data_IF_907870747484
#
_entry.id   IF_907870747484
#
_cell.length_a   1.000
_cell.length_b   1.000
_cell.length_c   1.000
_cell.angle_alpha   90.00
_cell.angle_beta   90.00
_cell.angle_gamma   90.00
#
_symmetry.space_group_name_H-M   'P 1'
#
loop_
_entity.id
_entity.type
_entity.pdbx_description
1 polymer ?
#
# COMPACT_ATOMS: atom_id res chain seq x y z
N UNK A 1 1.36 -27.48 12.34
CA UNK A 1 0.32 -26.57 11.36
C UNK A 1 -0.14 -25.65 12.43
N UNK A 2 0.30 -24.27 12.56
CA UNK A 2 -0.19 -23.29 13.20
C UNK A 2 -1.76 -23.33 13.01
N UNK A 3 -2.67 -23.21 14.12
CA UNK A 3 -3.92 -23.07 13.83
C UNK A 3 -4.06 -21.91 13.33
N UNK A 4 -5.48 -22.14 12.06
CA UNK A 4 -6.07 -21.47 11.38
C UNK A 4 -6.53 -20.02 11.82
N UNK A 5 -6.19 -19.06 11.71
CA UNK A 5 -6.53 -17.72 12.73
C UNK A 5 -8.10 -17.87 12.38
N UNK A 6 -9.36 -17.73 13.50
CA UNK A 6 -10.71 -17.28 12.90
C UNK A 6 -10.54 -15.89 12.33
N UNK A 7 -11.16 -15.94 11.00
CA UNK A 7 -10.70 -15.20 10.52
C UNK A 7 -12.06 -14.05 10.22
N UNK A 8 -13.01 -14.38 11.36
CA UNK A 8 -14.21 -13.53 11.53
C UNK A 8 -13.99 -12.99 12.79
N UNK A 9 -13.09 -13.29 13.87
CA UNK A 9 -12.84 -12.90 14.89
C UNK A 9 -12.38 -11.30 15.01
N UNK A 10 -12.97 -10.49 15.89
CA UNK A 10 -12.50 -8.75 16.08
C UNK A 10 -10.77 -8.83 15.41
N UNK A 11 -10.09 -9.52 16.67
CA UNK A 11 -8.88 -9.45 16.18
C UNK A 11 -8.05 -10.03 15.46
N UNK A 12 -8.61 -10.51 13.90
CA UNK A 12 -8.01 -10.66 12.91
C UNK A 12 -8.27 -9.73 12.30
N UNK A 13 -9.23 -8.51 12.24
CA UNK A 13 -9.43 -7.62 11.17
C UNK A 13 -9.41 -6.31 12.08
N UNK A 14 -9.41 -6.29 12.77
CA UNK A 14 -8.75 -4.76 14.06
C UNK A 14 -7.35 -4.38 14.19
N UNK A 15 -6.54 -3.49 14.04
CA UNK A 15 -5.45 -3.12 14.00
C UNK A 15 -5.10 -3.52 16.06
N UNK A 16 -4.08 -3.80 16.16
CA UNK A 16 -4.02 -4.14 17.94
C UNK A 16 -3.31 -3.21 18.82
N UNK A 17 -2.93 -2.04 17.55
CA UNK A 17 -2.69 -0.83 18.02
C UNK A 17 -3.39 0.44 17.14
N UNK A 18 -4.32 1.17 17.49
CA UNK A 18 -4.86 2.17 17.22
C UNK A 18 -4.05 3.52 17.59
N UNK A 19 -3.20 4.35 16.67
CA UNK A 19 -3.44 5.76 16.86
C UNK A 19 -3.82 6.75 17.64
N UNK A 20 -3.47 7.78 18.42
CA UNK A 20 -4.29 8.67 19.37
C UNK A 20 -5.72 9.30 18.83
N UNK A 21 -4.90 9.81 17.85
CA UNK A 21 -5.73 10.90 17.06
C UNK A 21 -6.89 10.02 16.65
N UNK A 22 -6.61 8.79 16.10
CA UNK A 22 -7.89 8.04 15.39
C UNK A 22 -8.48 7.17 16.80
N UNK A 23 -7.72 7.09 17.89
CA UNK A 23 -8.64 6.03 18.70
C UNK A 23 -9.36 7.20 19.09
N UNK A 24 -9.46 8.42 19.29
CA UNK A 24 -10.18 9.42 20.02
C UNK A 24 -11.07 10.14 19.33
N UNK A 25 -11.23 8.81 17.83
CA UNK A 25 -12.79 8.96 17.16
C UNK A 25 -13.34 7.95 17.42
N UNK A 26 -12.96 6.46 18.18
CA UNK A 26 -14.10 5.56 18.12
C UNK A 26 -14.71 5.94 18.55
N UNK A 27 -16.03 5.13 18.57
CA UNK A 27 -16.92 5.13 18.97
C UNK A 27 -18.36 4.38 18.59
N UNK A 28 -19.58 4.33 18.76
CA UNK A 28 -20.65 3.55 18.70
C UNK A 28 -21.41 4.32 17.28
N UNK A 29 -21.34 4.07 15.87
CA UNK A 29 -21.94 4.37 14.56
C UNK A 29 -23.07 4.36 14.67
N UNK A 30 -23.86 5.34 14.40
CA UNK A 30 -25.54 5.41 13.97
C UNK A 30 -25.71 4.38 12.98
N UNK A 31 -24.94 3.87 11.95
CA UNK A 31 -25.12 2.88 11.18
C UNK A 31 -24.64 1.83 11.77
N UNK A 32 -24.78 0.64 10.41
CA UNK A 32 -23.57 -0.45 10.64
C UNK A 32 -22.28 -0.52 11.40
N UNK A 33 -22.47 -1.61 12.13
CA UNK A 33 -21.36 -1.24 13.08
C UNK A 33 -20.24 -2.06 12.34
N UNK A 34 -19.01 -2.07 12.82
CA UNK A 34 -18.10 -3.20 12.60
C UNK A 34 -18.29 -4.72 12.61
N UNK A 35 -17.86 -5.69 12.04
CA UNK A 35 -18.16 -6.84 12.27
C UNK A 35 -19.57 -7.22 11.40
N UNK A 36 -20.49 -6.38 11.53
CA UNK A 36 -21.76 -6.25 10.68
C UNK A 36 -21.22 -7.16 9.06
N UNK A 37 -22.49 -7.50 8.39
CA UNK A 37 -22.20 -8.31 6.87
C UNK A 37 -21.72 -6.53 6.24
N UNK A 38 -20.70 -6.66 5.33
CA UNK A 38 -20.74 -5.55 4.71
C UNK A 38 -19.48 -4.65 5.24
N UNK A 39 -19.47 -4.73 6.38
CA UNK A 39 -18.59 -3.68 7.13
C UNK A 39 -17.22 -4.46 7.51
N UNK A 40 -16.79 -5.70 7.23
CA UNK A 40 -15.52 -6.35 7.18
C UNK A 40 -14.95 -7.25 6.24
N UNK A 41 -14.02 -6.72 5.58
CA UNK A 41 -13.96 -7.01 3.81
C UNK A 41 -12.24 -7.84 4.31
N UNK A 42 -12.45 -9.33 4.06
CA UNK A 42 -10.98 -9.88 3.86
C UNK A 42 -10.39 -10.83 2.74
N UNK A 43 -9.27 -9.90 2.01
CA UNK A 43 -8.56 -11.26 1.47
C UNK A 43 -7.32 -12.10 1.83
N UNK A 44 -7.06 -13.15 1.83
CA UNK A 44 -6.19 -14.12 2.12
C UNK A 44 -5.50 -15.11 1.24
N UNK A 45 -4.37 -14.24 -0.07
CA UNK A 45 -3.99 -14.86 -0.70
C UNK A 45 -2.67 -15.53 -0.37
N UNK A 46 -2.61 -16.92 -1.45
CA UNK A 46 -1.21 -17.47 -1.00
C UNK A 46 -0.96 -17.71 -2.82
N UNK A 47 0.51 -17.14 -2.86
CA UNK A 47 0.95 -17.76 -4.49
C UNK A 47 2.15 -18.48 -4.30
N UNK A 48 2.20 -19.63 -5.23
CA UNK A 48 3.25 -20.66 -5.47
C UNK A 48 3.51 -20.72 -6.91
N UNK A 49 5.17 -21.27 -6.75
CA UNK A 49 4.87 -21.73 -8.27
C UNK A 49 4.46 -23.26 -8.67
N UNK A 50 3.53 -23.06 -10.05
CA UNK A 50 2.83 -24.42 -10.12
C UNK A 50 2.89 -24.12 -11.91
N UNK A 51 3.87 -25.50 -12.02
CA UNK A 51 4.01 -25.91 -13.64
C UNK A 51 4.89 -24.64 -13.98
N UNK A 52 5.79 -24.29 -13.73
CA UNK A 52 6.79 -23.36 -14.25
C UNK A 52 6.30 -21.70 -14.16
N UNK A 53 5.08 -21.42 -13.20
CA UNK A 53 4.58 -20.21 -13.56
C UNK A 53 3.90 -19.86 -11.96
N UNK A 54 3.55 -18.84 -11.48
CA UNK A 54 2.98 -18.07 -10.58
C UNK A 54 1.35 -18.39 -10.33
N UNK A 55 0.99 -19.37 -9.33
CA UNK A 55 -0.57 -19.45 -9.24
C UNK A 55 -1.09 -19.35 -7.94
N UNK A 56 -2.24 -18.52 -7.63
CA UNK A 56 -2.99 -18.77 -6.51
C UNK A 56 -3.54 -19.77 -6.18
N UNK A 57 -3.09 -20.45 -5.19
CA UNK A 57 -3.07 -21.93 -4.47
C UNK A 57 -3.74 -21.77 -3.43
N UNK A 58 -4.17 -20.56 -2.34
CA UNK A 58 -4.74 -20.57 -1.29
C UNK A 58 -5.65 -18.90 -1.85
N UNK A 59 -6.98 -19.73 -1.67
CA UNK A 59 -7.72 -17.78 -1.70
C UNK A 59 -8.86 -18.24 -0.69
N UNK A 60 -9.13 -17.32 1.10
CA UNK A 60 -10.04 -16.81 1.04
C UNK A 60 -10.54 -15.10 1.18
N UNK A 61 -11.83 -15.39 0.23
CA UNK A 61 -12.50 -13.66 0.28
C UNK A 61 -13.78 -13.55 1.07
N UNK A 62 -14.19 -12.33 2.00
CA UNK A 62 -14.94 -11.90 2.20
C UNK A 62 -15.32 -10.75 2.06
N UNK A 63 -16.62 -10.24 1.37
CA UNK A 63 -17.14 -8.93 0.95
C UNK A 63 -17.27 -8.04 2.13
N UNK A 64 -17.00 -6.59 1.87
CA UNK A 64 -16.77 -5.91 0.22
C UNK A 64 -15.45 -6.15 -0.66
N UNK A 65 -14.36 -7.02 -0.03
CA UNK A 65 -12.99 -7.23 -0.25
C UNK A 65 -13.43 -8.07 -1.39
N UNK A 66 -12.78 -7.96 -3.26
CA UNK A 66 -12.63 -8.76 -4.00
C UNK A 66 -11.24 -8.95 -4.75
N UNK A 67 -11.20 -9.79 -5.57
CA UNK A 67 -9.98 -10.07 -6.60
C UNK A 67 -10.38 -10.49 -7.73
N UNK A 68 -10.04 -9.70 -9.01
CA UNK A 68 -10.02 -10.42 -10.18
C UNK A 68 -9.71 -12.11 -10.69
N UNK A 69 -9.41 -13.18 -11.09
CA UNK A 69 -8.63 -13.94 -11.43
C UNK A 69 -7.14 -13.36 -11.36
N UNK A 70 -6.43 -14.44 -11.13
CA UNK A 70 -5.26 -13.80 -11.85
C UNK A 70 -5.03 -14.07 -13.26
N UNK A 71 -3.96 -12.89 -13.59
CA UNK A 71 -3.99 -12.70 -15.07
C UNK A 71 -2.30 -13.03 -15.30
N UNK A 72 -1.91 -13.38 -16.41
CA UNK A 72 -0.32 -13.10 -16.84
C UNK A 72 0.25 -12.32 -17.98
N UNK A 73 0.07 -11.09 -17.70
CA UNK A 73 -0.03 -10.08 -18.09
C UNK A 73 1.69 -9.56 -19.06
N UNK A 74 2.41 -9.80 -18.55
CA UNK A 74 4.03 -9.36 -18.81
C UNK A 74 4.50 -10.37 -19.96
N UNK A 75 4.60 -9.73 -20.72
CA UNK A 75 5.18 -10.60 -22.12
C UNK A 75 6.62 -11.04 -21.76
N UNK A 76 7.28 -10.38 -20.65
CA UNK A 76 9.02 -9.99 -20.30
C UNK A 76 8.70 -11.34 -19.15
N UNK A 77 7.69 -11.67 -18.65
CA UNK A 77 7.72 -12.39 -17.46
C UNK A 77 6.33 -13.15 -17.45
N UNK A 78 6.10 -13.96 -18.32
CA UNK A 78 4.46 -15.31 -18.55
C UNK A 78 4.44 -15.61 -17.02
N UNK A 79 5.46 -16.01 -16.07
CA UNK A 79 5.23 -16.65 -15.20
C UNK A 79 4.95 -15.67 -13.87
N UNK A 80 4.71 -14.70 -14.48
CA UNK A 80 4.26 -13.44 -12.81
C UNK A 80 2.77 -13.27 -12.95
N UNK A 81 2.00 -13.50 -12.07
CA UNK A 81 1.12 -13.63 -11.70
C UNK A 81 0.50 -11.95 -11.22
N UNK A 82 -0.89 -11.12 -12.03
CA UNK A 82 -1.05 -9.92 -12.13
C UNK A 82 -2.69 -9.93 -11.41
N UNK A 83 -2.66 -9.48 -10.32
CA UNK A 83 -3.99 -9.30 -9.38
C UNK A 83 -4.75 -8.00 -9.32
N UNK A 84 -5.71 -7.56 -9.62
CA UNK A 84 -6.53 -6.76 -9.44
C UNK A 84 -7.44 -6.93 -8.00
N UNK A 85 -6.99 -6.28 -7.51
CA UNK A 85 -7.67 -6.08 -5.47
C UNK A 85 -9.09 -5.11 -5.99
N UNK A 86 -10.20 -5.10 -5.19
CA UNK A 86 -11.30 -3.99 -4.96
C UNK A 86 -11.91 -4.14 -4.12
N UNK A 87 -12.96 -2.87 -3.50
CA UNK A 87 -13.84 -3.11 -2.22
C UNK A 87 -15.56 -3.24 -3.47
N UNK A 88 -16.07 -3.51 -3.22
CA UNK A 88 -17.68 -3.47 -3.14
C UNK A 88 -17.89 -2.72 -2.54
N UNK A 89 -18.47 -1.16 -2.79
CA UNK A 89 -19.02 -0.34 -2.22
C UNK A 89 -18.70 1.32 -2.47
N UNK A 90 -17.67 1.30 -3.43
CA UNK A 90 -17.35 3.18 -4.32
C UNK A 90 -16.51 3.51 -3.27
N UNK A 91 -16.09 2.78 -2.79
CA UNK A 91 -14.77 3.71 -0.94
C UNK A 91 -15.23 2.56 -0.10
N UNK A 92 -14.43 3.14 0.85
CA UNK A 92 -14.24 3.07 2.52
C UNK A 92 -15.06 4.05 3.03
N UNK A 93 -16.09 3.39 4.12
CA UNK A 93 -17.07 4.17 4.88
C UNK A 93 -17.00 3.72 6.27
N UNK A 94 -18.08 4.66 6.67
CA UNK A 94 -18.13 4.67 8.70
C UNK A 94 -17.91 2.74 9.06
N UNK A 95 -17.12 2.44 10.01
CA UNK A 95 -16.86 1.72 10.37
C UNK A 95 -16.16 -0.02 9.88
N UNK A 96 -15.87 0.57 8.13
CA UNK A 96 -15.36 -0.26 7.77
C UNK A 96 -14.05 -0.70 8.01
N UNK A 97 -13.89 -1.93 8.51
CA UNK A 97 -12.47 -3.10 8.67
C UNK A 97 -11.95 -3.84 7.54
N UNK A 98 -10.97 -3.36 6.88
CA UNK A 98 -10.55 -4.35 5.60
C UNK A 98 -9.07 -4.76 6.29
N UNK A 99 -9.03 -6.34 5.81
CA UNK A 99 -7.56 -7.01 5.98
C UNK A 99 -7.23 -7.58 4.48
N UNK A 100 -6.25 -7.59 3.86
CA UNK A 100 -5.80 -7.79 2.75
C UNK A 100 -4.45 -8.83 3.35
N UNK A 101 -4.26 -9.75 3.35
CA UNK A 101 -3.03 -10.93 3.40
C UNK A 101 -3.06 -10.96 2.10
N UNK A 102 -1.14 -11.42 2.01
CA UNK A 102 -0.56 -11.78 0.63
C UNK A 102 0.83 -12.12 1.01
N UNK A 103 0.62 -14.04 0.92
CA UNK A 103 1.68 -14.32 1.06
C UNK A 103 2.14 -14.88 -0.41
N UNK A 104 3.25 -14.38 -1.02
CA UNK A 104 3.86 -14.94 -1.87
C UNK A 104 5.27 -16.26 -1.11
N UNK A 105 4.67 -17.11 -2.19
CA UNK A 105 5.95 -18.50 -1.71
C UNK A 105 7.13 -18.27 -1.96
N UNK A 106 7.94 -19.39 -2.03
CA UNK A 106 9.12 -19.36 -2.49
C UNK A 106 9.39 -19.35 -3.97
N UNK A 107 10.46 -18.40 -4.87
CA UNK A 107 10.31 -18.22 -5.99
C UNK A 107 9.12 -17.36 -6.58
N UNK A 108 7.99 -17.48 -5.82
CA UNK A 108 6.84 -16.76 -6.13
C UNK A 108 7.18 -15.55 -7.11
N UNK A 109 6.55 -14.97 -7.97
CA UNK A 109 6.27 -13.54 -8.65
C UNK A 109 4.98 -13.20 -8.58
N UNK A 110 4.40 -12.18 -7.99
CA UNK A 110 2.89 -11.20 -8.18
C UNK A 110 3.17 -10.26 -8.03
N UNK A 111 2.61 -9.49 -8.94
CA UNK A 111 1.95 -8.17 -8.38
C UNK A 111 0.48 -7.95 -8.10
N UNK A 112 0.37 -7.35 -7.63
CA UNK A 112 -0.78 -7.05 -6.75
C UNK A 112 -0.83 -5.67 -7.18
N UNK A 113 -2.90 -4.61 -7.43
CA UNK A 113 -2.87 -3.83 -7.50
C UNK A 113 -4.09 -3.80 -7.53
N UNK A 114 -4.79 -2.05 -7.55
CA UNK A 114 -6.04 -1.97 -6.96
C UNK A 114 -6.62 -1.61 -8.43
N UNK A 115 -7.70 -1.81 -8.35
CA UNK A 115 -8.91 -1.31 -10.30
C UNK A 115 -8.75 0.11 -9.90
N UNK A 116 -8.79 0.24 -8.73
CA UNK A 116 -9.70 2.17 -8.74
C UNK A 116 -8.92 2.76 -7.61
N UNK A 117 -8.56 4.13 -7.04
CA UNK A 117 -8.69 4.72 -6.44
C UNK A 117 -9.54 4.87 -4.94
N UNK A 118 -8.90 4.52 -3.80
CA UNK A 118 -9.39 4.01 -2.55
C UNK A 118 -9.78 5.42 -2.28
N UNK A 119 -11.21 5.26 -2.24
CA UNK A 119 -11.84 7.05 -1.54
C UNK A 119 -12.36 6.81 -0.74
N UNK A 120 -11.75 7.65 0.36
CA UNK A 120 -12.62 7.33 1.98
C UNK A 120 -13.19 8.33 2.63
N UNK A 121 -15.07 8.07 2.63
CA UNK A 121 -16.07 8.72 3.23
C UNK A 121 -15.98 9.47 4.07
N UNK A 122 -16.83 10.65 4.50
CA UNK A 122 -17.06 10.92 5.52
C UNK A 122 -17.52 9.91 6.67
N UNK A 123 -17.38 10.19 7.65
CA UNK A 123 -17.57 9.56 8.79
C UNK A 123 -17.91 10.67 10.09
N UNK A 124 -19.40 10.44 10.71
CA UNK A 124 -19.72 11.22 12.31
C UNK A 124 -19.03 10.50 13.27
N UNK A 125 -19.41 9.22 13.02
CA UNK A 125 -19.09 8.60 14.16
C UNK A 125 -17.54 7.64 14.23
N UNK A 126 -17.29 6.95 15.06
CA UNK A 126 -16.12 6.09 14.64
C UNK A 126 -15.13 6.44 14.05
N UNK A 127 -14.46 5.13 12.97
CA UNK A 127 -13.49 5.42 12.13
C UNK A 127 -13.55 4.22 11.13
N UNK A 128 -12.65 4.16 10.14
CA UNK A 128 -12.89 3.23 9.30
C UNK A 128 -10.97 2.56 9.27
N UNK A 129 -10.71 1.34 9.01
CA UNK A 129 -9.23 0.97 8.90
C UNK A 129 -8.70 -0.20 7.87
N UNK A 130 -7.74 0.06 7.67
CA UNK A 130 -7.51 -0.70 6.72
C UNK A 130 -5.89 -1.89 7.43
N UNK A 131 -5.45 -2.93 7.00
CA UNK A 131 -4.62 -4.04 7.02
C UNK A 131 -4.42 -4.58 6.24
N UNK A 132 -2.59 -4.38 5.81
CA UNK A 132 -2.02 -5.14 4.84
C UNK A 132 -0.72 -5.51 5.32
N UNK A 133 -0.67 -7.12 5.20
CA UNK A 133 -0.01 -7.92 5.25
C UNK A 133 0.82 -8.58 3.97
N UNK A 134 2.14 -8.02 3.84
CA UNK A 134 2.96 -8.43 2.82
C UNK A 134 3.76 -9.39 3.45
N UNK A 135 4.08 -10.58 2.64
CA UNK A 135 4.77 -11.92 3.12
C UNK A 135 5.44 -12.76 1.90
N UNK A 136 7.11 -12.31 1.80
CA UNK A 136 7.71 -12.56 0.21
C UNK A 136 8.80 -13.22 0.83
N UNK A 137 8.95 -14.63 0.92
CA UNK A 137 9.45 -15.62 0.97
C UNK A 137 11.37 -16.04 -0.09
N UNK A 138 11.84 -17.09 0.38
CA UNK A 138 12.70 -16.62 0.14
C UNK A 138 13.42 -16.91 -1.60
N UNK A 139 13.82 -15.91 -3.05
CA UNK A 139 13.39 -15.80 -4.00
C UNK A 139 12.06 -14.89 -4.66
N UNK A 140 10.80 -14.65 -3.17
CA UNK A 140 9.64 -14.32 -3.91
C UNK A 140 10.07 -12.68 -4.23
N UNK A 141 9.14 -12.66 -5.44
CA UNK A 141 9.14 -11.30 -6.39
C UNK A 141 7.28 -10.82 -5.99
N UNK A 142 7.51 -9.57 -5.07
CA UNK A 142 6.00 -9.44 -4.40
C UNK A 142 6.00 -7.88 -4.74
N UNK A 143 4.65 -7.55 -5.77
CA UNK A 143 4.69 -5.84 -6.19
C UNK A 143 3.52 -5.34 -5.34
N UNK A 144 3.20 -4.43 -4.67
CA UNK A 144 2.14 -4.18 -4.29
C UNK A 144 2.12 -2.57 -4.54
N UNK A 145 1.31 -2.47 -5.28
CA UNK A 145 0.77 -0.76 -6.56
C UNK A 145 -0.18 -0.65 -6.29
N UNK A 146 -1.24 -0.36 -5.17
CA UNK A 146 -2.66 0.14 -5.22
C UNK A 146 -2.14 1.73 -6.05
N UNK A 147 -3.52 1.84 -6.21
CA UNK A 147 -3.93 3.12 -6.86
C UNK A 147 -4.15 4.43 -5.56
N UNK A 148 -4.15 5.62 -5.62
CA UNK A 148 -4.20 6.84 -5.14
C UNK A 148 -5.14 6.07 -3.74
N UNK A 149 -5.02 6.76 -2.58
CA UNK A 149 -5.50 6.89 -1.38
C UNK A 149 -6.40 8.26 -1.07
N UNK A 150 -7.61 8.48 -1.34
CA UNK A 150 -8.34 9.84 -1.51
C UNK A 150 -9.07 10.07 -0.19
N UNK A 151 -8.57 11.04 0.71
CA UNK A 151 -9.58 11.17 2.37
C UNK A 151 -10.90 12.13 1.60
N UNK A 152 -11.68 11.93 1.86
CA UNK A 152 -12.93 13.13 1.72
C UNK A 152 -12.61 13.74 2.96
N UNK A 153 -13.90 14.99 2.92
CA UNK A 153 -14.00 16.05 4.00
C UNK A 153 -14.84 14.86 5.18
N UNK A 154 -14.18 15.13 6.51
CA UNK A 154 -14.55 14.48 7.31
C UNK A 154 -14.46 13.07 7.71
N UNK A 155 -13.65 12.55 6.59
CA UNK A 155 -12.42 11.29 6.66
C UNK A 155 -11.79 11.07 8.16
N UNK A 156 -11.87 9.94 8.11
CA UNK A 156 -11.27 9.31 9.66
C UNK A 156 -10.63 7.79 9.09
N UNK A 157 -9.73 8.16 9.31
CA UNK A 157 -9.10 6.49 8.74
C UNK A 157 -7.52 6.24 9.47
N UNK A 158 -7.72 4.93 9.37
CA UNK A 158 -6.00 4.58 9.49
C UNK A 158 -5.69 3.14 8.90
N UNK A 159 -4.50 2.95 8.10
CA UNK A 159 -3.53 2.06 7.40
C UNK A 159 -3.06 1.39 8.22
N UNK A 160 -2.84 0.21 8.22
CA UNK A 160 -1.40 -0.54 8.82
C UNK A 160 -0.70 -1.55 7.86
N UNK A 161 -0.04 -1.15 6.82
CA UNK A 161 1.21 -2.02 6.37
C UNK A 161 2.42 -2.57 6.96
N UNK A 162 2.11 -4.08 6.83
CA UNK A 162 3.19 -4.64 7.54
C UNK A 162 4.06 -5.72 6.47
N UNK A 163 5.15 -5.66 6.06
CA UNK A 163 5.85 -6.34 4.94
C UNK A 163 7.02 -7.09 5.55
N UNK A 164 6.96 -8.71 5.40
CA UNK A 164 8.03 -9.75 5.65
C UNK A 164 8.45 -10.15 4.52
N UNK A 165 9.88 -9.82 4.84
CA UNK A 165 10.81 -10.19 2.91
C UNK A 165 11.63 -11.18 3.97
N UNK A 166 11.99 -11.92 3.54
CA UNK A 166 13.08 -13.13 3.50
C UNK A 166 14.02 -12.56 3.18
N UNK A 167 15.61 -12.74 3.38
CA UNK A 167 16.93 -13.08 2.82
C UNK A 167 16.00 -13.26 0.93
N UNK A 168 16.91 -12.65 0.09
CA UNK A 168 16.95 -13.05 -1.05
C UNK A 168 15.54 -12.67 -1.59
N UNK A 169 14.31 -12.64 -1.00
CA UNK A 169 13.39 -11.77 -1.48
C UNK A 169 13.59 -10.12 -1.92
N UNK A 170 12.43 -9.99 -2.94
CA UNK A 170 11.90 -8.75 -3.26
C UNK A 170 10.42 -8.30 -2.62
N UNK A 171 10.58 -6.77 -2.48
CA UNK A 171 9.29 -6.57 -2.12
C UNK A 171 9.05 -5.01 -2.63
N UNK A 172 8.19 -4.49 -3.84
CA UNK A 172 8.41 -3.44 -4.22
C UNK A 172 6.92 -2.79 -4.06
N UNK A 173 6.72 -1.86 -2.71
CA UNK A 173 5.54 -1.07 -2.17
C UNK A 173 5.49 -0.02 -2.40
N UNK A 174 4.43 0.53 -3.12
CA UNK A 174 4.40 1.97 -3.42
C UNK A 174 2.76 2.37 -3.28
N UNK A 175 2.71 3.74 -2.71
CA UNK A 175 1.39 4.65 -1.83
C UNK A 175 1.72 5.77 -2.33
N UNK A 176 0.26 6.27 -2.66
CA UNK A 176 0.28 7.37 -3.12
C UNK A 176 -0.81 7.75 -2.21
N UNK A 177 -0.97 9.15 -1.13
CA UNK A 177 -1.85 9.78 -0.71
C UNK A 177 -2.36 11.14 -1.10
N UNK A 178 -3.54 11.42 -1.34
CA UNK A 178 -3.56 12.84 -2.00
C UNK A 178 -4.30 13.72 -0.64
N UNK A 179 -4.36 14.72 -0.92
CA UNK A 179 -4.54 15.57 0.14
C UNK A 179 -6.03 15.62 0.04
N UNK A 180 -6.63 15.38 -0.64
CA UNK A 180 -8.72 15.32 -0.51
C UNK A 180 -8.88 15.15 -2.07
N UNK A 181 -10.04 15.23 -2.28
CA UNK A 181 -11.36 15.44 -3.40
C UNK A 181 -10.77 16.58 -4.16
N UNK A 182 -9.82 16.43 -4.53
CA UNK A 182 -9.10 18.08 -5.44
C UNK A 182 -9.76 18.67 -6.27
N UNK A 183 -11.10 18.33 -7.45
CA UNK A 183 -12.01 18.24 -8.07
C UNK A 183 -12.89 18.59 -7.85
N UNK A 184 -13.39 19.21 -6.46
CA UNK A 184 -14.50 19.20 -5.48
C UNK A 184 -13.91 20.57 -4.85
N UNK A 185 -12.55 20.83 -4.83
CA UNK A 185 -11.66 21.90 -3.81
C UNK A 185 -11.53 21.53 -2.63
N UNK A 186 -11.69 20.00 -2.15
CA UNK A 186 -11.29 19.63 -0.82
C UNK A 186 -10.09 19.50 -0.85
N UNK A 187 -8.91 20.21 0.17
CA UNK A 187 -8.05 19.84 0.67
C UNK A 187 -7.52 19.75 2.23
N UNK A 188 -7.11 18.90 2.65
CA UNK A 188 -7.07 18.68 3.77
C UNK A 188 -7.88 18.79 4.53
N UNK A 189 -9.31 18.27 4.04
CA UNK A 189 -10.49 18.66 5.06
C UNK A 189 -11.25 16.99 5.96
N UNK A 190 -10.24 16.18 5.36
CA UNK A 190 -10.27 14.97 6.73
C UNK A 190 -10.35 15.38 8.03
N UNK A 191 -10.62 14.59 8.95
CA UNK A 191 -10.89 14.79 10.51
C UNK A 191 -9.49 14.08 10.74
N UNK A 192 -9.13 12.82 10.13
CA UNK A 192 -7.91 12.15 10.70
C UNK A 192 -7.69 11.02 9.43
N UNK A 193 -6.48 11.35 9.23
CA UNK A 193 -5.65 10.08 8.09
C UNK A 193 -4.21 9.74 9.37
N UNK A 194 -4.46 9.06 9.50
CA UNK A 194 -3.05 7.48 9.73
C UNK A 194 -2.34 6.52 8.99
N UNK A 195 -1.26 6.41 8.71
CA UNK A 195 -0.73 4.92 8.02
C UNK A 195 0.34 5.12 8.83
N UNK A 196 0.90 3.41 8.50
CA UNK A 196 1.67 2.97 9.55
C UNK A 196 2.40 2.02 8.73
N UNK A 197 3.77 1.75 8.39
CA UNK A 197 4.26 0.81 7.57
C UNK A 197 5.78 0.13 8.61
N UNK A 198 5.49 -0.79 8.55
CA UNK A 198 6.46 -1.74 9.05
C UNK A 198 6.95 -2.44 8.17
N UNK A 199 8.22 -2.57 7.90
CA UNK A 199 9.32 -3.70 7.01
C UNK A 199 10.00 -4.34 8.23
N UNK A 200 10.29 -5.83 8.06
CA UNK A 200 10.70 -6.72 8.90
C UNK A 200 11.51 -7.69 8.06
N UNK A 201 12.54 -8.48 8.55
CA UNK A 201 12.59 -9.98 8.62
C UNK A 201 12.03 -11.12 9.04
N UNK A 202 11.78 -11.84 8.45
CA UNK A 202 10.95 -13.15 9.13
C UNK A 202 11.03 -13.43 10.97
N UNK A 203 12.58 -13.49 10.94
CA UNK A 203 13.16 -13.83 12.63
C UNK A 203 12.74 -12.17 13.70
N UNK A 204 12.14 -11.32 12.95
CA UNK A 204 11.31 -10.07 13.71
C UNK A 204 12.58 -9.22 13.73
N UNK A 205 13.85 -8.88 12.81
CA UNK A 205 14.39 -8.28 12.57
C UNK A 205 13.40 -6.78 12.04
N UNK A 206 13.55 -5.83 12.38
CA UNK A 206 13.12 -4.08 12.32
C UNK A 206 13.66 -3.81 11.15
N UNK A 207 13.06 -3.46 9.91
CA UNK A 207 14.53 -2.71 8.84
C UNK A 207 13.65 -1.45 8.61
N UNK A 208 12.70 -0.64 8.45
CA UNK A 208 12.28 0.31 8.32
C UNK A 208 10.57 0.37 9.41
N UNK A 209 10.52 2.01 9.67
CA UNK A 209 8.82 2.14 9.81
C UNK A 209 9.20 3.55 9.03
N UNK A 210 7.70 3.41 8.56
CA UNK A 210 7.56 4.76 8.58
C UNK A 210 5.88 5.07 9.01
N UNK A 211 5.51 6.28 9.68
CA UNK A 211 4.34 6.39 10.51
C UNK A 211 3.81 7.90 9.92
N UNK A 212 2.71 8.51 9.39
CA UNK A 212 1.72 9.65 8.85
C UNK A 212 1.10 9.75 10.03
N UNK A 213 0.57 10.73 10.31
CA UNK A 213 -0.01 11.20 11.42
C UNK A 213 -0.66 12.69 10.71
N UNK A 214 -1.79 12.67 10.55
CA UNK A 214 -2.02 13.81 9.51
C UNK A 214 -4.00 14.29 10.05
N UNK A 215 -3.58 15.20 10.77
CA UNK A 215 -4.89 15.80 11.77
C UNK A 215 -4.97 17.19 11.15
N UNK A 216 -5.26 17.72 10.29
CA UNK A 216 -5.90 18.95 9.80
C UNK A 216 -6.64 19.51 11.07
N UNK A 217 -6.24 20.80 11.37
CA UNK A 217 -6.57 21.58 12.27
C UNK A 217 -6.65 21.81 13.62
N UNK A 218 -5.49 20.44 14.23
CA UNK A 218 -5.05 20.08 15.22
C UNK A 218 -3.89 21.38 15.99
N UNK A 219 -3.35 21.93 14.92
CA UNK A 219 -2.58 22.63 14.42
C UNK A 219 -2.48 23.60 13.49
N UNK A 220 -1.79 25.06 13.48
CA UNK A 220 -1.50 25.97 11.77
C UNK A 220 -0.45 24.82 11.03
N UNK A 221 -0.58 24.97 10.53
CA UNK A 221 0.07 24.07 8.95
C UNK A 221 0.92 22.56 9.33
N UNK A 222 -0.17 21.99 10.88
CA UNK A 222 0.44 20.96 10.39
C UNK A 222 0.73 19.71 9.13
N UNK A 223 -0.04 20.15 8.49
CA UNK A 223 -0.55 18.99 7.25
C UNK A 223 -0.10 19.75 5.98
N UNK A 224 0.14 20.90 5.88
CA UNK A 224 0.46 21.89 4.21
C UNK A 224 2.18 22.16 5.05
N UNK A 225 2.36 22.00 6.10
CA UNK A 225 4.25 22.52 6.34
C UNK A 225 5.12 21.74 5.72
N UNK A 226 6.71 22.18 5.62
CA UNK A 226 7.11 21.82 4.36
C UNK A 226 7.92 20.32 5.18
N UNK A 227 7.31 19.65 5.69
CA UNK A 227 8.21 18.65 6.65
C UNK A 227 6.77 17.72 6.22
N UNK A 228 6.10 17.63 5.94
CA UNK A 228 4.40 17.48 5.72
C UNK A 228 4.58 17.58 3.76
N UNK A 229 3.26 18.05 3.40
CA UNK A 229 2.82 18.11 2.03
C UNK A 229 4.10 19.26 1.46
N UNK A 230 4.04 20.12 2.20
CA UNK A 230 5.07 21.47 1.65
C UNK A 230 4.06 22.04 0.90
N UNK A 231 2.49 21.89 1.06
CA UNK A 231 1.64 22.37 0.35
C UNK A 231 1.26 22.27 -0.98
N UNK A 232 1.64 20.86 -1.17
CA UNK A 232 1.60 19.94 -2.60
C UNK A 232 -0.04 19.33 -2.23
N UNK A 233 -0.64 18.52 -3.14
CA UNK A 233 -1.56 17.85 -3.19
C UNK A 233 -1.65 16.48 -3.20
N UNK A 234 -0.06 16.00 -3.68
CA UNK A 234 0.06 14.47 -3.62
C UNK A 234 1.27 13.99 -3.20
N UNK A 235 1.48 13.07 -1.71
CA UNK A 235 2.49 12.58 -1.49
C UNK A 235 2.60 11.18 -2.36
N UNK A 236 3.51 10.63 -2.65
CA UNK A 236 3.82 8.88 -3.24
C UNK A 236 5.18 8.73 -2.78
N UNK A 237 5.25 7.45 -2.09
CA UNK A 237 6.08 7.02 -1.68
C UNK A 237 6.39 5.36 -2.39
N UNK A 238 7.50 4.77 -2.76
CA UNK A 238 7.96 4.09 -3.15
C UNK A 238 9.37 3.04 -2.55
N UNK A 239 8.68 2.26 -1.78
CA UNK A 239 9.88 1.45 -0.93
C UNK A 239 10.30 -0.20 -1.82
N UNK A 240 11.33 0.12 -1.86
CA UNK A 240 12.43 -1.53 -2.88
C UNK A 240 12.72 -2.11 -1.48
N UNK A 241 12.17 -3.19 -1.07
CA UNK A 241 13.04 -4.21 -0.43
C UNK A 241 13.77 -5.25 -1.24
N UNK A 242 14.90 -5.32 -1.13
CA UNK A 242 15.53 -6.22 -2.24
C UNK A 242 17.14 -6.43 -1.44
N UNK A 243 17.82 -7.74 -1.57
CA UNK A 243 19.64 -7.61 -1.45
C UNK A 243 20.26 -8.39 -2.57
N UNK A 244 19.58 -7.90 -3.67
CA UNK A 244 19.91 -8.11 -5.53
C UNK A 244 20.93 -7.65 -5.58
N UNK A 245 20.91 -5.99 -5.09
CA UNK A 245 21.91 -5.31 -5.55
C UNK A 245 22.22 -4.36 -4.66
N UNK A 246 23.51 -3.35 -4.04
CA UNK A 246 23.65 -2.68 -3.12
C UNK A 246 22.60 -1.66 -2.79
N UNK A 247 21.69 -0.88 -2.02
CA UNK A 247 20.92 -0.60 -2.05
C UNK A 247 20.95 1.22 -2.15
N UNK A 248 22.38 1.32 -2.34
CA UNK A 248 23.18 2.77 -3.08
C UNK A 248 22.85 2.68 -4.02
N UNK A 249 23.06 0.98 -5.53
CA UNK A 249 22.61 1.35 -6.18
C UNK A 249 21.22 1.46 -6.47
N UNK A 250 20.60 0.78 -5.80
CA UNK A 250 18.75 0.68 -6.00
C UNK A 250 18.47 2.53 -5.78
N UNK A 251 18.83 2.77 -4.42
CA UNK A 251 18.97 4.69 -4.54
C UNK A 251 19.32 5.29 -5.69
N UNK A 252 20.13 5.29 -6.24
CA UNK A 252 21.05 5.90 -7.58
C UNK A 252 19.62 5.38 -8.50
N UNK A 253 19.42 4.22 -8.71
CA UNK A 253 18.51 4.58 -10.15
C UNK A 253 17.53 4.96 -9.70
N UNK A 254 16.96 5.00 -8.55
CA UNK A 254 15.33 5.65 -8.14
C UNK A 254 15.79 7.06 -8.20
N UNK A 255 16.85 8.07 -7.93
CA UNK A 255 17.16 9.26 -8.13
C UNK A 255 17.36 9.55 -9.68
N UNK A 256 18.18 8.94 -10.13
CA UNK A 256 18.42 9.07 -11.53
C UNK A 256 16.93 8.80 -12.75
N UNK A 257 16.47 8.05 -12.15
CA UNK A 257 14.84 7.96 -13.07
C UNK A 257 13.85 9.18 -12.49
N UNK A 258 13.97 9.93 -11.52
CA UNK A 258 12.99 11.32 -11.71
C UNK A 258 13.93 12.46 -11.50
N UNK A 259 15.41 12.41 -12.16
CA UNK A 259 16.17 13.86 -12.00
C UNK A 259 15.92 14.67 -13.26
N UNK A 260 16.00 15.50 -13.35
CA UNK A 260 15.45 16.53 -14.92
C UNK A 260 14.45 16.59 -14.62
N UNK A 261 12.79 16.03 -14.17
CA UNK A 261 11.79 16.16 -14.46
C UNK A 261 10.74 16.90 -13.63
N UNK A 262 11.67 18.12 -12.98
CA UNK A 262 10.95 18.88 -12.26
C UNK A 262 10.27 18.82 -10.98
N UNK A 263 10.23 17.63 -10.77
CA UNK A 263 9.41 16.81 -9.60
C UNK A 263 10.07 16.90 -7.81
N UNK A 264 9.59 17.68 -7.20
CA UNK A 264 10.30 17.75 -5.93
C UNK A 264 10.23 16.05 -4.82
N UNK A 265 11.30 16.04 -5.09
CA UNK A 265 11.88 14.39 -4.29
C UNK A 265 12.88 14.47 -3.62
N UNK A 266 12.93 13.03 -2.93
CA UNK A 266 13.65 12.55 -2.10
C UNK A 266 14.28 11.09 -2.47
N UNK A 267 15.01 10.71 -2.25
CA UNK A 267 15.73 9.26 -1.97
C UNK A 267 17.25 8.88 -1.07
N UNK A 268 16.88 7.70 -0.54
CA UNK A 268 17.22 7.19 0.05
C UNK A 268 17.41 6.08 0.41
N UNK A 269 18.79 4.90 0.90
CA UNK A 269 18.69 3.72 1.35
C UNK A 269 17.97 3.60 2.31
N UNK A 270 17.23 2.00 2.76
CA UNK A 270 16.82 1.86 3.93
C UNK A 270 18.30 1.03 4.78
N UNK A 271 18.06 1.04 6.18
CA UNK A 271 19.17 0.58 6.78
C UNK A 271 19.35 -1.25 6.73
N UNK A 272 20.88 -1.63 7.11
CA UNK A 272 20.99 -2.69 6.87
C UNK A 272 21.00 -3.33 5.36
N UNK A 273 21.11 -2.77 4.87
CA UNK A 273 21.62 -2.62 3.23
C UNK A 273 20.30 -3.64 2.18
N UNK A 274 18.85 -2.95 3.23
CA UNK A 274 17.73 -3.86 2.63
C UNK A 274 16.89 -3.11 1.43
N UNK A 275 17.65 -2.05 0.70
CA UNK A 275 17.58 -1.75 -0.39
C UNK A 275 16.76 0.02 -0.29
N UNK A 276 15.82 0.13 -0.91
CA UNK A 276 16.09 2.11 -0.89
C UNK A 276 14.56 2.14 -1.40
N UNK A 277 14.15 3.28 -0.85
CA UNK A 277 13.32 4.32 -0.73
C UNK A 277 13.17 5.33 -1.40
N UNK A 278 11.99 6.18 -2.29
CA UNK A 278 11.70 7.32 -2.94
C UNK A 278 10.60 7.78 -2.44
N UNK A 279 10.51 9.02 -2.12
CA UNK A 279 9.28 9.84 -1.45
C UNK A 279 9.08 10.85 -2.83
N UNK A 280 7.81 11.51 -3.28
CA UNK A 280 8.09 12.69 -4.09
C UNK A 280 6.52 13.42 -3.50
N UNK A 281 6.71 14.76 -3.93
CA UNK A 281 5.70 15.81 -3.52
C UNK A 281 5.39 16.45 -4.81
N UNK A 282 3.88 16.62 -5.29
CA UNK A 282 3.13 16.56 -6.77
C UNK A 282 2.09 17.21 -6.57
N UNK A 283 1.25 18.09 -7.53
CA UNK A 283 0.57 18.46 -7.54
C UNK A 283 -0.56 18.30 -8.56
N UNK A 284 0.01 17.59 -9.53
CA UNK A 284 -0.67 16.39 -10.69
C UNK A 284 -0.78 15.10 -10.41
N UNK A 285 -1.50 14.48 -10.40
CA UNK A 285 -2.46 13.22 -9.96
C UNK A 285 -1.57 12.60 -11.28
N UNK A 286 -1.92 13.01 -12.49
CA UNK A 286 -0.96 12.27 -13.83
C UNK A 286 0.37 12.38 -13.82
N UNK A 287 1.13 13.43 -12.93
CA UNK A 287 2.57 13.92 -12.87
C UNK A 287 3.12 12.40 -11.98
N UNK A 288 2.33 12.91 -10.58
CA UNK A 288 2.64 11.70 -9.87
C UNK A 288 2.28 10.30 -10.22
N UNK A 289 1.43 9.65 -10.73
CA UNK A 289 1.39 8.78 -11.22
C UNK A 289 3.12 8.05 -12.42
N UNK A 290 3.01 8.94 -13.07
CA UNK A 290 4.11 9.05 -14.38
C UNK A 290 5.42 8.73 -13.55
N UNK A 291 5.61 9.71 -12.61
CA UNK A 291 6.55 9.41 -11.79
C UNK A 291 6.71 8.11 -10.96
N UNK A 292 6.34 7.56 -10.40
CA UNK A 292 6.18 6.04 -10.04
C UNK A 292 6.14 5.57 -10.61
N UNK A 293 5.49 5.65 -11.81
CA UNK A 293 5.75 4.32 -12.83
C UNK A 293 6.93 4.22 -13.60
N UNK A 294 7.27 5.54 -13.30
CA UNK A 294 9.11 5.92 -14.00
C UNK A 294 9.85 5.18 -13.17
N UNK A 295 9.86 5.70 -11.81
CA UNK A 295 10.57 5.08 -10.51
C UNK A 295 10.96 3.43 -10.52
N UNK A 296 9.38 2.96 -10.83
CA UNK A 296 8.97 1.42 -10.60
C UNK A 296 10.09 0.44 -11.55
N UNK A 297 9.19 1.22 -13.08
CA UNK A 297 10.10 0.86 -14.20
C UNK A 297 11.68 0.87 -14.16
N UNK A 298 12.41 1.77 -13.65
CA UNK A 298 13.79 1.35 -13.61
C UNK A 298 14.20 0.59 -12.83
N UNK A 299 13.76 0.44 -11.45
CA UNK A 299 14.01 -0.48 -10.75
C UNK A 299 13.98 -1.96 -11.18
N UNK A 300 12.63 -2.03 -11.80
CA UNK A 300 12.61 -3.48 -11.91
C UNK A 300 13.44 -4.30 -13.38
N UNK A 301 13.66 -3.05 -13.79
CA UNK A 301 14.64 -3.48 -15.07
C UNK A 301 16.33 -3.47 -14.16
N UNK A 302 16.34 -3.07 -12.99
CA UNK A 302 17.79 -3.25 -12.34
C UNK A 302 17.72 -4.11 -11.33
N UNK A 303 16.47 -4.91 -11.10
CA UNK A 303 16.46 -6.23 -10.34
C UNK A 303 16.35 -7.18 -11.38
N UNK A 304 15.75 -7.20 -12.47
CA UNK A 304 14.94 -7.98 -13.02
C UNK A 304 15.43 -8.39 -14.52
N UNK A 305 15.69 -7.42 -14.87
CA UNK A 305 16.44 -6.87 -16.54
C UNK A 305 15.77 -7.23 -17.71
N UNK A 306 14.34 -6.87 -16.40
CA UNK A 306 13.12 -6.55 -17.54
C UNK A 306 12.80 -5.46 -17.20
N UNK A 307 11.71 -4.50 -18.19
CA UNK A 307 10.93 -3.12 -17.74
C UNK A 307 9.93 -3.77 -17.57
N UNK A 308 8.77 -2.85 -16.82
CA UNK A 308 7.13 -3.18 -16.19
C UNK A 308 6.26 -3.30 -17.40
N UNK A 309 5.84 -4.00 -17.09
CA UNK A 309 4.61 -3.87 -18.43
C UNK A 309 3.48 -3.00 -18.91
N UNK A 310 3.41 -2.42 -19.62
CA UNK A 310 2.81 -0.86 -19.82
C UNK A 310 1.16 -1.86 -19.92
N UNK A 311 0.74 -1.83 -18.72
CA UNK A 311 -0.92 -1.95 -18.41
C UNK A 311 -1.44 -0.78 -18.50
N UNK A 312 -2.23 -0.40 -19.50
CA UNK A 312 -3.21 0.61 -19.19
C UNK A 312 -4.45 -0.15 -19.03
N UNK A 313 -4.56 0.70 -17.50
CA UNK A 313 -6.33 0.48 -17.18
C UNK A 313 -7.13 1.62 -17.97
N UNK A 314 -7.82 0.39 -18.53
CA UNK A 314 -9.47 0.98 -19.40
C UNK A 314 -9.83 1.47 -18.45
#
# INVERSE_FOLDING_TARGET
MAPVPDRLAPEHWTAGRLPAEVAARAGRPDTLAAGSPAKVGILDLGFEVRGGRTELVRRYQKAPLQLMRPLWLDPERPDAAHVYLMATGGGVTQADRYRIDAHCGPGARVRLTTQAATKVHRMERDYASQLVHLRAEDGAYLEYLPDPLIPFRGARYHQRTAVTAAPGATVVLGETLTAGRLARGERHAYDVLATDLEIARPDGTLLAVDTQRLAPGSRPHTVTGPAVFAGHDHLATLYVVSDLRPAAEIADTLHRALDGRGLLHGVSTLPEEAGAWLRLLEDSPVRTAAALTTAWQAVRLLLTGRPAPDLRKT
#
